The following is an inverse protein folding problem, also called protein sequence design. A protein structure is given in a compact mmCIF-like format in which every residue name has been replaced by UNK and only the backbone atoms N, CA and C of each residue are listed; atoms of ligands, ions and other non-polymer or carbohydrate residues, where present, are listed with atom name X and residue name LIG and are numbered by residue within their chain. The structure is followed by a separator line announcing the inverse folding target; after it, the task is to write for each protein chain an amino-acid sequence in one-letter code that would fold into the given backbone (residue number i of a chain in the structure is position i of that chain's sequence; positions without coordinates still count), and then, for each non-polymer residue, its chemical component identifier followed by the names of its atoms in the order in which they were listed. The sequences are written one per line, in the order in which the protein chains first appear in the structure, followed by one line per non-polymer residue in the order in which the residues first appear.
data_IF_353540438818
#
_entry.id   IF_353540438818
#
_cell.length_a   1.000
_cell.length_b   1.000
_cell.length_c   1.000
_cell.angle_alpha   90.00
_cell.angle_beta   90.00
_cell.angle_gamma   90.00
#
_symmetry.space_group_name_H-M   'P 1'
#
loop_
_entity.id
_entity.type
_entity.pdbx_description
1 polymer ?
#
# COMPACT_ATOMS: atom_id res chain seq x y z
N UNK A 1 -39.86 -22.50 -12.75
CA UNK A 1 -38.38 -21.56 -12.59
C UNK A 1 -38.86 -20.28 -13.71
N UNK A 2 -39.03 -20.67 -15.22
CA UNK A 2 -39.55 -19.31 -16.16
C UNK A 2 -40.55 -18.69 -15.32
N UNK A 3 -41.62 -18.94 -15.30
CA UNK A 3 -42.55 -18.16 -15.12
C UNK A 3 -41.98 -17.55 -13.60
N UNK A 4 -41.46 -17.59 -12.47
CA UNK A 4 -40.61 -16.93 -11.69
C UNK A 4 -39.93 -16.23 -11.79
N UNK A 5 -39.02 -16.34 -13.47
CA UNK A 5 -38.06 -15.07 -13.61
C UNK A 5 -38.78 -14.17 -14.06
N UNK A 6 -40.13 -14.39 -14.89
CA UNK A 6 -40.74 -13.66 -15.44
C UNK A 6 -41.55 -12.45 -14.81
N UNK A 7 -41.97 -13.24 -13.41
CA UNK A 7 -42.76 -12.17 -11.88
C UNK A 7 -40.64 -11.72 -11.44
N UNK A 8 -39.94 -12.16 -11.27
CA UNK A 8 -38.74 -11.35 -11.08
C UNK A 8 -38.18 -10.28 -11.48
N UNK A 9 -38.72 -10.35 -13.05
CA UNK A 9 -38.33 -9.05 -13.92
C UNK A 9 -39.17 -8.29 -13.55
N UNK A 10 -40.81 -8.51 -13.41
CA UNK A 10 -41.62 -7.41 -13.05
C UNK A 10 -41.52 -6.37 -12.51
N UNK A 11 -40.89 -7.28 -11.16
CA UNK A 11 -40.73 -6.79 -10.08
C UNK A 11 -40.03 -5.48 -9.97
N UNK A 12 -38.77 -6.19 -10.69
CA UNK A 12 -37.32 -5.14 -11.39
C UNK A 12 -37.46 -4.16 -12.37
N UNK A 13 -39.38 -4.08 -12.06
CA UNK A 13 -39.28 -2.87 -13.44
C UNK A 13 -39.10 -3.18 -14.67
N UNK A 14 -38.23 -4.12 -15.28
CA UNK A 14 -37.53 -5.11 -16.00
C UNK A 14 -38.53 -5.07 -17.36
N UNK A 15 -39.43 -5.56 -17.31
CA UNK A 15 -40.93 -5.88 -18.47
C UNK A 15 -42.26 -5.01 -18.23
N UNK A 16 -42.97 -4.72 -19.24
CA UNK A 16 -43.86 -3.74 -18.77
C UNK A 16 -45.16 -5.37 -18.45
N UNK A 17 -46.40 -5.02 -18.18
CA UNK A 17 -47.73 -5.98 -17.41
C UNK A 17 -48.11 -6.40 -18.92
N UNK A 18 -48.69 -5.74 -20.16
CA UNK A 18 -48.56 -6.15 -21.38
C UNK A 18 -47.39 -7.60 -22.12
N UNK A 19 -46.30 -6.91 -21.47
CA UNK A 19 -45.03 -7.87 -21.82
C UNK A 19 -45.17 -8.99 -20.86
N UNK A 20 -45.30 -9.09 -19.80
CA UNK A 20 -45.43 -10.28 -19.01
C UNK A 20 -46.41 -11.29 -19.12
N UNK A 21 -47.67 -10.95 -19.62
CA UNK A 21 -48.70 -11.65 -20.55
C UNK A 21 -48.31 -12.70 -21.69
N UNK A 22 -47.59 -12.04 -22.49
CA UNK A 22 -47.07 -12.60 -23.07
C UNK A 22 -45.77 -13.39 -23.03
N UNK A 23 -45.13 -13.28 -22.14
CA UNK A 23 -43.60 -14.26 -22.19
C UNK A 23 -44.50 -15.44 -20.91
N UNK A 24 -45.31 -15.47 -20.41
CA UNK A 24 -46.16 -16.27 -19.72
C UNK A 24 -46.85 -16.65 -20.57
N UNK A 25 -47.43 -16.47 -21.57
CA UNK A 25 -47.51 -17.31 -22.97
C UNK A 25 -46.68 -18.38 -23.67
N UNK A 26 -45.63 -17.41 -23.89
CA UNK A 26 -44.34 -18.10 -24.91
C UNK A 26 -43.18 -18.51 -23.96
N UNK A 27 -43.08 -19.86 -23.64
CA UNK A 27 -42.27 -20.49 -23.08
C UNK A 27 -40.94 -20.45 -23.89
N UNK A 28 -40.81 -20.28 -24.60
CA UNK A 28 -39.50 -20.69 -25.87
C UNK A 28 -38.60 -19.20 -25.78
N UNK A 29 -39.70 -17.53 -25.86
CA UNK A 29 -38.89 -16.58 -25.51
C UNK A 29 -38.68 -16.51 -24.62
N UNK A 30 -39.10 -16.44 -23.46
CA UNK A 30 -38.94 -16.45 -22.15
C UNK A 30 -37.46 -17.14 -22.00
N UNK A 31 -37.47 -18.64 -22.29
CA UNK A 31 -36.11 -19.85 -22.28
C UNK A 31 -34.90 -18.26 -22.81
N UNK A 32 -35.24 -18.15 -23.50
CA UNK A 32 -33.97 -17.27 -24.39
C UNK A 32 -33.75 -16.27 -23.73
N UNK A 33 -34.61 -15.31 -23.17
CA UNK A 33 -34.63 -13.94 -22.41
C UNK A 33 -33.97 -14.37 -20.71
N UNK A 34 -34.35 -16.02 -20.60
CA UNK A 34 -33.72 -16.47 -19.34
C UNK A 34 -32.61 -16.44 -19.68
N UNK A 35 -32.11 -17.04 -20.26
CA UNK A 35 -30.49 -17.12 -21.05
C UNK A 35 -29.97 -15.88 -20.90
N UNK A 36 -30.17 -15.18 -21.14
CA UNK A 36 -29.78 -13.99 -21.04
C UNK A 36 -29.30 -12.97 -20.03
N UNK A 37 -30.74 -13.36 -19.27
CA UNK A 37 -30.22 -12.79 -18.02
C UNK A 37 -29.40 -13.31 -16.90
N UNK A 38 -28.29 -14.61 -17.02
CA UNK A 38 -27.63 -14.72 -16.45
C UNK A 38 -26.42 -14.05 -16.68
N UNK A 39 -26.66 -12.96 -17.71
CA UNK A 39 -25.62 -12.22 -18.48
C UNK A 39 -25.17 -11.25 -16.98
N UNK A 40 -24.08 -10.69 -16.63
CA UNK A 40 -24.02 -9.77 -15.39
C UNK A 40 -24.08 -8.47 -16.33
N UNK A 41 -24.95 -7.58 -15.31
CA UNK A 41 -24.91 -5.75 -15.71
C UNK A 41 -25.82 -6.27 -17.39
N UNK A 42 -25.36 -6.73 -18.73
CA UNK A 42 -25.69 -6.42 -19.63
C UNK A 42 -27.04 -7.28 -20.12
N UNK A 43 -27.07 -8.22 -18.96
CA UNK A 43 -28.38 -9.46 -19.54
C UNK A 43 -29.92 -7.96 -19.27
N UNK A 44 -29.69 -7.54 -17.93
CA UNK A 44 -30.62 -6.68 -17.31
C UNK A 44 -31.25 -5.70 -18.13
N UNK A 45 -30.21 -5.15 -18.65
CA UNK A 45 -30.26 -4.20 -19.85
C UNK A 45 -31.48 -4.76 -21.00
N UNK A 46 -30.67 -5.68 -21.76
CA UNK A 46 -31.33 -6.47 -22.56
C UNK A 46 -32.52 -6.81 -22.73
N UNK A 47 -33.27 -7.36 -21.58
CA UNK A 47 -34.62 -7.69 -21.22
C UNK A 47 -35.18 -6.19 -20.91
N UNK A 48 -34.78 -5.57 -20.32
CA UNK A 48 -35.48 -4.12 -20.05
C UNK A 48 -35.76 -3.67 -21.82
N UNK A 49 -34.88 -3.46 -22.42
CA UNK A 49 -35.08 -3.07 -23.96
C UNK A 49 -35.98 -3.16 -24.41
N UNK A 50 -35.79 -4.89 -24.69
CA UNK A 50 -36.96 -6.04 -25.38
C UNK A 50 -38.21 -5.73 -24.60
N UNK A 51 -38.27 -5.40 -22.76
CA UNK A 51 -40.10 -5.99 -22.84
C UNK A 51 -39.95 -4.89 -21.93
N UNK A 52 -39.71 -3.30 -21.69
CA UNK A 52 -40.43 -2.03 -21.18
C UNK A 52 -40.40 -1.08 -22.39
N UNK A 53 -41.73 -1.17 -23.19
CA UNK A 53 -42.28 -0.09 -24.52
C UNK A 53 -41.66 1.09 -23.57
N UNK A 54 -42.45 1.59 -22.73
CA UNK A 54 -41.99 3.20 -22.19
C UNK A 54 -40.93 3.12 -21.73
N UNK A 55 -39.73 2.51 -21.71
CA UNK A 55 -38.36 3.20 -21.41
C UNK A 55 -37.55 2.93 -23.01
N UNK A 56 -38.22 2.18 -24.16
CA UNK A 56 -37.80 2.01 -24.81
C UNK A 56 -38.20 3.45 -25.58
N UNK A 57 -39.28 4.01 -25.58
CA UNK A 57 -40.04 5.67 -26.15
C UNK A 57 -38.94 6.64 -25.47
N UNK A 58 -38.89 6.44 -24.00
CA UNK A 58 -37.92 7.40 -23.44
C UNK A 58 -36.48 7.45 -24.28
N UNK A 59 -35.82 6.35 -24.18
CA UNK A 59 -34.61 6.51 -25.12
C UNK A 59 -34.62 6.99 -25.97
N UNK A 60 -35.31 6.77 -27.00
CA UNK A 60 -35.54 6.96 -28.22
C UNK A 60 -35.98 8.16 -28.70
N UNK A 61 -36.92 8.62 -27.71
CA UNK A 61 -37.41 9.88 -27.88
C UNK A 61 -36.05 10.83 -27.74
N UNK A 62 -35.34 10.47 -26.75
CA UNK A 62 -34.00 11.34 -26.55
C UNK A 62 -33.11 11.27 -27.44
N UNK A 63 -33.42 10.47 -28.36
CA UNK A 63 -32.34 10.17 -29.95
C UNK A 63 -32.61 11.57 -31.00
N UNK A 64 -34.47 11.51 -30.78
CA UNK A 64 -34.60 12.09 -32.28
C UNK A 64 -34.77 13.49 -31.87
N UNK A 65 -35.53 13.96 -30.18
CA UNK A 65 -35.76 15.12 -29.92
C UNK A 65 -35.35 15.90 -29.10
N UNK A 66 -34.67 16.85 -29.50
CA UNK A 66 -33.51 17.49 -28.53
C UNK A 66 -34.53 18.05 -27.30
N UNK A 67 -35.63 18.91 -27.79
CA UNK A 67 -36.49 19.51 -26.37
C UNK A 67 -36.68 18.85 -25.49
N UNK A 68 -37.04 17.39 -25.80
CA UNK A 68 -36.81 16.52 -24.65
C UNK A 68 -35.95 15.52 -24.12
N UNK A 69 -34.43 15.77 -24.84
CA UNK A 69 -33.17 15.47 -24.36
C UNK A 69 -33.28 16.40 -23.48
N UNK A 70 -33.10 17.93 -23.70
CA UNK A 70 -32.87 18.80 -22.91
C UNK A 70 -33.14 18.61 -21.85
N UNK A 71 -35.03 18.58 -21.77
CA UNK A 71 -35.47 18.21 -20.27
C UNK A 71 -34.86 17.23 -19.60
N UNK A 72 -34.82 16.54 -20.06
CA UNK A 72 -34.37 14.70 -19.27
C UNK A 72 -33.15 15.25 -19.00
N UNK A 73 -31.97 15.28 -19.44
CA UNK A 73 -30.90 16.08 -19.50
C UNK A 73 -30.75 16.50 -17.54
N UNK A 74 -31.78 17.34 -18.13
CA UNK A 74 -31.74 18.78 -16.73
C UNK A 74 -32.96 18.02 -15.57
N UNK A 75 -33.53 16.64 -15.52
CA UNK A 75 -34.47 16.07 -14.73
C UNK A 75 -33.01 15.14 -14.40
N UNK A 76 -32.63 14.72 -14.78
CA UNK A 76 -31.54 14.11 -14.12
C UNK A 76 -30.09 14.44 -13.70
N UNK A 77 -30.10 15.82 -13.99
CA UNK A 77 -29.10 16.87 -13.24
C UNK A 77 -29.44 17.34 -12.01
N UNK A 78 -31.13 17.30 -11.82
CA UNK A 78 -31.67 18.18 -10.63
C UNK A 78 -31.36 16.43 -9.61
N UNK A 79 -31.90 15.42 -9.98
CA UNK A 79 -31.51 14.28 -9.52
C UNK A 79 -30.45 13.87 -8.89
N UNK A 80 -29.73 14.12 -10.18
CA UNK A 80 -28.15 14.14 -9.33
C UNK A 80 -27.41 14.96 -8.63
N UNK A 81 -27.85 16.11 -8.65
CA UNK A 81 -27.05 17.22 -7.68
C UNK A 81 -27.78 16.89 -6.50
N UNK A 82 -29.16 16.27 -6.02
CA UNK A 82 -29.44 15.81 -4.86
C UNK A 82 -29.20 14.81 -4.20
N UNK A 83 -28.48 13.60 -4.95
CA UNK A 83 -27.84 12.91 -4.53
C UNK A 83 -26.54 13.16 -4.11
N UNK A 84 -25.78 14.00 -4.82
CA UNK A 84 -24.53 14.25 -4.29
C UNK A 84 -24.45 15.42 -3.03
N UNK A 85 -25.72 16.11 -3.42
CA UNK A 85 -26.14 17.14 -1.74
C UNK A 85 -25.74 15.95 -0.82
N UNK A 86 -26.49 15.17 -0.71
CA UNK A 86 -27.29 13.94 0.43
C UNK A 86 -25.54 13.38 1.04
N UNK A 87 -24.89 13.13 -0.06
CA UNK A 87 -23.47 12.56 0.18
C UNK A 87 -22.32 13.34 0.07
N UNK A 88 -23.01 14.32 0.88
CA UNK A 88 -21.99 15.52 1.02
C UNK A 88 -20.60 15.57 -0.11
N UNK A 89 -21.26 15.58 -0.90
CA UNK A 89 -19.78 15.99 -1.87
C UNK A 89 -20.02 17.50 -2.89
N UNK A 90 -20.99 18.12 -2.77
CA UNK A 90 -21.29 19.17 -3.64
C UNK A 90 -21.79 20.37 -2.21
N UNK A 91 -21.61 21.44 -2.39
CA UNK A 91 -22.64 22.60 -1.31
C UNK A 91 -24.06 22.56 -1.86
N UNK A 92 -24.80 23.13 -1.27
CA UNK A 92 -26.42 23.88 -1.52
C UNK A 92 -26.24 24.74 -2.49
N UNK A 93 -25.19 25.91 -2.79
CA UNK A 93 -25.22 26.61 -3.71
C UNK A 93 -24.93 25.78 -5.06
N UNK A 94 -24.00 24.89 -5.09
CA UNK A 94 -23.93 24.36 -6.30
C UNK A 94 -24.83 23.44 -6.59
N UNK A 95 -25.45 22.97 -5.42
CA UNK A 95 -27.12 21.79 -5.90
C UNK A 95 -27.92 22.57 -6.55
N UNK A 96 -28.15 23.62 -6.39
CA UNK A 96 -28.84 25.09 -6.94
C UNK A 96 -28.46 25.40 -8.45
N UNK A 97 -27.20 25.44 -8.60
CA UNK A 97 -26.69 25.96 -9.93
C UNK A 97 -26.46 24.49 -11.08
N UNK A 98 -25.69 23.19 -10.14
CA UNK A 98 -26.07 22.47 -11.59
C UNK A 98 -27.15 22.11 -12.53
N UNK A 99 -28.61 21.91 -11.91
CA UNK A 99 -29.54 21.76 -12.61
C UNK A 99 -29.32 22.90 -13.84
N UNK A 100 -29.06 23.98 -13.76
CA UNK A 100 -29.04 25.23 -14.50
C UNK A 100 -27.85 25.39 -15.74
N UNK A 101 -26.57 24.51 -15.69
CA UNK A 101 -25.81 24.53 -16.67
C UNK A 101 -25.75 23.31 -16.66
N UNK A 102 -25.52 22.77 -17.94
CA UNK A 102 -25.50 21.69 -18.87
C UNK A 102 -23.79 21.35 -18.75
N UNK A 103 -22.80 21.87 -18.53
CA UNK A 103 -21.22 22.27 -18.54
C UNK A 103 -20.82 22.09 -17.10
N UNK A 104 -21.87 22.38 -15.88
CA UNK A 104 -21.66 22.33 -14.70
C UNK A 104 -21.88 20.76 -14.35
N UNK A 105 -22.91 20.43 -15.08
CA UNK A 105 -23.57 19.05 -14.56
C UNK A 105 -22.48 18.34 -15.16
N UNK A 106 -21.77 18.56 -16.30
CA UNK A 106 -20.77 17.14 -16.44
C UNK A 106 -19.47 17.57 -16.18
N UNK A 107 -19.17 18.30 -15.72
CA UNK A 107 -17.84 18.29 -14.92
C UNK A 107 -18.13 17.56 -13.71
N UNK A 108 -19.31 18.46 -12.80
CA UNK A 108 -19.01 17.38 -11.77
C UNK A 108 -19.73 15.80 -12.04
N UNK A 109 -20.22 15.31 -12.85
CA UNK A 109 -20.59 13.91 -13.34
C UNK A 109 -19.03 12.96 -13.30
N UNK A 110 -18.10 13.61 -14.46
CA UNK A 110 -16.39 12.99 -14.60
C UNK A 110 -15.86 13.06 -13.00
N UNK A 111 -16.22 13.90 -12.23
CA UNK A 111 -15.67 14.33 -10.96
C UNK A 111 -16.10 13.51 -9.87
N UNK A 112 -17.35 12.62 -10.46
CA UNK A 112 -18.25 11.71 -9.00
C UNK A 112 -17.66 10.15 -9.46
N UNK A 113 -16.67 10.27 -10.16
CA UNK A 113 -16.02 9.10 -10.06
C UNK A 113 -14.87 8.81 -8.79
N UNK A 114 -14.73 10.55 -8.37
CA UNK A 114 -13.86 10.59 -7.47
C UNK A 114 -15.21 10.20 -6.17
N UNK A 115 -14.14 9.58 -5.02
CA UNK A 115 -14.57 9.46 -3.84
C UNK A 115 -15.32 10.61 -3.59
N UNK A 116 -16.39 10.92 -2.32
CA UNK A 116 -16.79 12.05 -2.36
C UNK A 116 -16.44 13.04 -1.61
N UNK A 117 -15.07 12.99 -0.96
CA UNK A 117 -14.24 14.18 0.03
C UNK A 117 -13.66 14.36 -1.46
N UNK A 118 -13.16 14.09 -2.09
CA UNK A 118 -12.16 14.70 -3.08
C UNK A 118 -12.99 15.12 -4.40
N UNK A 119 -14.17 14.88 -4.34
CA UNK A 119 -14.96 15.38 -5.40
C UNK A 119 -15.47 16.49 -4.67
N UNK A 120 -15.62 16.85 -3.49
CA UNK A 120 -15.56 18.32 -2.61
C UNK A 120 -14.42 18.61 -2.67
N UNK A 121 -13.54 18.40 -2.51
CA UNK A 121 -11.91 19.10 -2.38
C UNK A 121 -11.90 19.49 -3.79
N UNK A 122 -12.00 19.35 -4.81
CA UNK A 122 -11.58 19.55 -5.79
C UNK A 122 -12.73 20.88 -6.58
N UNK A 123 -14.02 20.57 -5.98
CA UNK A 123 -15.09 21.06 -6.52
C UNK A 123 -15.71 22.50 -5.82
N UNK A 124 -15.05 22.48 -4.44
CA UNK A 124 -15.48 23.55 -3.25
C UNK A 124 -13.97 24.47 -3.02
N UNK A 125 -13.85 25.42 -3.37
CA UNK A 125 -12.97 26.07 -3.01
C UNK A 125 -12.55 26.59 -1.68
N UNK A 126 -13.58 26.90 -0.60
CA UNK A 126 -13.42 27.07 0.57
C UNK A 126 -13.09 25.97 1.47
N UNK A 127 -13.52 25.38 1.01
CA UNK A 127 -12.78 23.06 1.68
C UNK A 127 -11.58 23.23 0.99
N UNK A 128 -11.26 23.34 0.19
CA UNK A 128 -9.70 23.49 -0.65
C UNK A 128 -9.25 24.31 0.15
N UNK A 129 -8.99 25.74 0.20
CA UNK A 129 -8.63 26.25 1.31
C UNK A 129 -8.20 25.87 2.59
N UNK A 130 -9.85 25.50 3.11
CA UNK A 130 -9.38 25.36 4.82
C UNK A 130 -8.56 24.14 4.86
N UNK A 131 -8.66 22.98 4.34
CA UNK A 131 -8.33 21.39 4.03
C UNK A 131 -6.32 22.18 3.68
N UNK A 132 -6.06 22.91 2.76
CA UNK A 132 -5.26 23.48 2.47
C UNK A 132 -4.13 23.73 3.78
N UNK A 133 -4.61 25.20 3.84
CA UNK A 133 -4.78 25.24 5.52
C UNK A 133 -4.08 24.42 6.67
N UNK A 134 -4.91 23.61 6.78
CA UNK A 134 -4.88 22.50 7.92
C UNK A 134 -3.82 21.39 7.52
N UNK A 135 -3.31 20.94 6.29
CA UNK A 135 -2.35 20.12 6.13
C UNK A 135 -1.06 20.96 6.15
N UNK A 136 -0.74 22.00 5.89
CA UNK A 136 0.66 22.76 5.81
C UNK A 136 0.82 23.60 6.42
N UNK A 137 -0.26 24.45 7.08
CA UNK A 137 0.10 25.52 8.63
C UNK A 137 0.02 24.74 9.43
N UNK A 138 -0.81 23.95 9.62
CA UNK A 138 -1.19 23.59 10.91
C UNK A 138 0.70 22.87 11.37
N UNK A 139 1.14 21.91 10.98
CA UNK A 139 2.25 21.52 11.07
C UNK A 139 3.30 22.09 11.05
N UNK A 140 3.44 23.06 10.54
CA UNK A 140 4.34 24.54 10.85
C UNK A 140 4.16 24.64 12.39
N UNK A 141 2.82 25.56 12.69
CA UNK A 141 2.28 26.48 14.14
C UNK A 141 3.17 24.95 15.20
N UNK A 142 2.46 23.63 14.78
CA UNK A 142 2.20 22.96 15.68
C UNK A 142 4.31 22.75 15.96
N UNK A 143 5.10 22.87 15.38
CA UNK A 143 6.96 22.94 15.18
C UNK A 143 7.13 23.84 16.22
N UNK A 144 6.32 25.02 15.78
CA UNK A 144 6.69 26.27 16.46
C UNK A 144 6.26 26.62 18.22
N UNK A 145 5.30 26.27 18.23
CA UNK A 145 4.85 26.46 19.15
C UNK A 145 4.19 24.91 20.49
N UNK A 146 4.97 25.28 21.85
CA UNK A 146 4.62 24.36 22.59
C UNK A 146 3.40 24.24 23.16
N UNK A 147 2.83 25.20 23.56
CA UNK A 147 1.69 25.10 24.12
C UNK A 147 0.23 24.98 23.26
N UNK A 148 0.42 24.98 22.21
CA UNK A 148 -0.84 24.78 20.56
C UNK A 148 -0.39 23.14 20.41
N UNK A 149 0.92 22.61 20.79
CA UNK A 149 0.98 21.07 20.85
C UNK A 149 0.21 20.27 22.15
N UNK A 150 0.64 20.93 23.26
CA UNK A 150 -0.07 20.22 24.39
C UNK A 150 -1.51 20.64 24.01
N UNK A 151 -2.23 21.56 23.77
CA UNK A 151 -3.49 21.81 23.61
C UNK A 151 -3.92 20.63 22.78
N UNK A 152 -3.13 20.68 21.66
CA UNK A 152 -3.73 19.36 20.60
C UNK A 152 -3.96 18.28 20.84
N UNK A 153 -2.53 17.41 21.74
CA UNK A 153 -2.52 16.01 22.19
C UNK A 153 -4.10 16.51 23.41
N UNK A 154 -4.14 17.31 23.96
CA UNK A 154 -5.26 17.32 25.38
C UNK A 154 -6.51 17.45 24.66
N UNK A 155 -6.58 17.95 23.07
CA UNK A 155 -8.14 17.97 22.22
C UNK A 155 -8.26 16.19 22.01
N UNK A 156 -7.20 16.27 21.27
CA UNK A 156 -7.05 14.87 21.03
C UNK A 156 -7.39 13.48 21.91
N UNK A 157 -7.08 13.72 23.24
CA UNK A 157 -7.17 12.82 24.14
C UNK A 157 -8.82 12.79 24.58
N UNK A 158 -9.42 13.94 24.56
CA UNK A 158 -10.42 14.12 24.91
C UNK A 158 -12.01 13.55 23.65
N UNK A 159 -11.23 13.61 22.65
CA UNK A 159 -11.97 13.32 21.10
C UNK A 159 -11.74 11.60 21.10
N UNK A 160 -11.05 11.01 21.68
CA UNK A 160 -10.37 9.90 21.76
C UNK A 160 -11.30 9.03 22.64
N UNK A 161 -11.30 9.82 24.18
CA UNK A 161 -12.24 9.63 24.59
C UNK A 161 -13.55 9.35 24.53
N UNK A 162 -14.01 10.45 24.02
CA UNK A 162 -15.80 10.22 23.32
C UNK A 162 -15.69 9.60 22.33
N UNK A 163 -15.02 8.89 21.39
CA UNK A 163 -14.71 7.76 20.59
C UNK A 163 -14.69 6.39 20.86
N UNK A 164 -14.52 6.21 22.53
CA UNK A 164 -14.18 4.87 23.14
C UNK A 164 -12.80 4.43 22.75
N UNK A 165 -12.17 4.91 21.93
CA UNK A 165 -10.37 4.41 21.14
C UNK A 165 -9.46 4.41 22.22
N UNK A 166 -10.04 5.11 23.48
CA UNK A 166 -8.93 5.48 24.36
C UNK A 166 -9.72 4.86 25.69
N UNK A 167 -8.96 4.01 26.59
CA UNK A 167 -9.52 3.39 27.83
C UNK A 167 -9.60 4.99 29.30
N UNK A 168 -9.88 5.54 30.24
CA UNK A 168 -9.80 6.21 30.84
C UNK A 168 -8.54 5.95 31.48
N UNK A 169 -8.13 4.66 31.63
CA UNK A 169 -6.69 4.31 32.48
C UNK A 169 -5.45 4.80 31.61
N UNK A 170 -5.46 4.46 30.23
CA UNK A 170 -4.46 4.71 29.34
C UNK A 170 -4.53 6.25 29.31
N UNK A 171 -5.46 7.12 29.62
CA UNK A 171 -5.46 8.39 29.23
C UNK A 171 -4.89 9.35 30.40
N UNK A 172 -5.27 8.39 31.75
CA UNK A 172 -4.45 9.58 32.91
C UNK A 172 -3.06 8.95 32.85
N UNK A 173 -2.83 8.59 32.05
CA UNK A 173 -1.42 7.77 32.14
C UNK A 173 -0.30 8.93 30.66
N UNK A 174 -1.25 8.86 30.04
CA UNK A 174 -0.84 10.24 29.15
C UNK A 174 -1.03 11.36 29.32
N UNK A 175 -1.83 11.93 30.04
CA UNK A 175 -1.91 12.88 30.32
C UNK A 175 -1.02 12.98 31.66
N UNK A 176 -0.67 12.25 32.59
CA UNK A 176 0.37 12.37 33.26
C UNK A 176 1.86 12.89 32.86
N UNK A 177 2.06 12.14 31.70
CA UNK A 177 3.22 12.30 30.82
C UNK A 177 3.40 13.39 30.03
N UNK A 178 2.51 14.10 29.94
CA UNK A 178 2.07 15.09 28.60
C UNK A 178 3.39 15.98 28.75
N UNK A 179 4.00 16.72 30.06
CA UNK A 179 4.74 17.67 30.37
C UNK A 179 6.13 17.51 29.94
N UNK A 180 6.15 15.71 29.53
CA UNK A 180 7.57 15.33 29.58
C UNK A 180 8.41 15.45 28.20
N UNK A 181 9.61 16.29 28.20
CA UNK A 181 10.43 16.82 27.41
C UNK A 181 10.54 15.95 26.19
N UNK A 182 10.42 14.73 25.84
CA UNK A 182 10.64 13.61 24.72
C UNK A 182 9.11 13.64 24.37
N UNK A 183 8.04 13.95 24.72
CA UNK A 183 6.67 13.91 24.10
C UNK A 183 6.81 14.96 23.50
N UNK A 184 7.35 16.24 23.39
CA UNK A 184 7.21 17.14 22.83
C UNK A 184 7.94 17.23 21.87
N UNK A 185 9.23 16.31 22.07
CA UNK A 185 10.43 16.29 20.86
C UNK A 185 9.80 14.96 20.02
N UNK A 186 8.52 14.15 20.36
CA UNK A 186 8.20 12.91 19.38
C UNK A 186 7.65 14.06 18.47
N UNK A 187 6.52 14.97 19.03
CA UNK A 187 5.46 15.81 18.15
C UNK A 187 6.30 16.76 17.24
N UNK A 188 7.14 17.14 17.65
CA UNK A 188 7.98 18.46 16.63
C UNK A 188 8.56 17.37 15.21
N UNK A 189 9.01 16.10 15.78
CA UNK A 189 9.97 15.39 15.26
C UNK A 189 8.56 14.87 13.82
N UNK A 190 7.65 14.42 14.40
CA UNK A 190 6.20 14.54 13.47
C UNK A 190 5.69 14.84 13.02
N UNK A 191 5.57 16.73 13.05
CA UNK A 191 5.61 17.93 11.94
C UNK A 191 7.03 17.85 11.14
N UNK A 192 8.49 17.77 11.40
CA UNK A 192 9.00 17.67 10.05
C UNK A 192 9.31 16.22 9.41
N UNK A 193 8.13 15.19 9.84
CA UNK A 193 8.19 14.44 9.00
C UNK A 193 7.01 14.23 8.44
N UNK A 194 6.48 14.73 8.33
CA UNK A 194 5.17 15.36 7.79
C UNK A 194 5.29 16.44 5.92
N UNK A 195 6.20 17.01 6.90
CA UNK A 195 6.78 18.33 6.02
C UNK A 195 7.98 17.68 4.99
N UNK A 196 8.26 16.68 5.00
CA UNK A 196 9.29 16.04 4.32
C UNK A 196 9.03 15.18 3.16
N UNK A 197 7.54 14.50 3.35
CA UNK A 197 6.58 14.06 2.66
C UNK A 197 6.73 14.32 1.31
N UNK A 198 6.80 15.74 0.40
CA UNK A 198 6.56 16.02 -0.59
C UNK A 198 7.46 16.57 -1.24
N UNK A 199 8.88 16.09 -0.30
CA UNK A 199 10.25 16.90 -0.78
C UNK A 199 10.59 16.08 -1.82
N UNK A 200 10.52 14.76 -1.86
CA UNK A 200 10.85 13.74 -2.68
C UNK A 200 10.17 13.82 -4.00
N UNK A 201 8.71 14.21 -4.28
CA UNK A 201 7.97 14.77 -5.48
C UNK A 201 8.49 16.11 -5.71
N UNK A 202 8.68 17.00 -4.88
CA UNK A 202 9.14 18.10 -5.42
C UNK A 202 10.61 18.30 -6.79
N UNK A 203 11.73 17.19 -5.55
CA UNK A 203 12.61 17.48 -6.34
C UNK A 203 13.08 16.39 -7.49
N UNK A 204 11.89 15.12 -7.55
CA UNK A 204 12.15 14.66 -9.03
C UNK A 204 11.05 15.10 -9.95
N UNK A 205 10.82 16.08 -9.58
CA UNK A 205 9.53 16.58 -10.47
C UNK A 205 10.59 17.60 -11.30
N UNK A 206 11.08 18.71 -10.13
CA UNK A 206 12.56 19.68 -10.37
C UNK A 206 13.18 19.18 -11.48
N UNK A 207 13.88 18.07 -10.88
CA UNK A 207 15.31 17.30 -11.75
C UNK A 207 14.52 16.82 -13.41
N UNK A 208 13.54 16.36 -13.18
CA UNK A 208 12.97 15.63 -14.64
C UNK A 208 12.20 16.76 -15.34
N UNK A 209 11.88 18.08 -14.85
CA UNK A 209 12.01 19.66 -15.48
C UNK A 209 12.88 20.44 -16.09
N UNK A 210 14.11 20.10 -15.24
CA UNK A 210 15.13 20.54 -15.84
C UNK A 210 15.63 19.74 -16.76
N UNK A 211 15.62 18.87 -17.02
CA UNK A 211 16.20 17.66 -17.57
C UNK A 211 15.66 17.59 -18.60
N UNK A 212 14.51 17.81 -18.92
CA UNK A 212 13.69 18.18 -20.49
C UNK A 212 14.03 19.95 -20.88
N UNK A 213 14.63 20.74 -20.29
CA UNK A 213 14.46 22.58 -20.76
C UNK A 213 15.61 21.95 -21.16
N UNK A 214 16.60 21.56 -20.20
CA UNK A 214 18.47 21.72 -20.47
C UNK A 214 18.43 20.75 -21.76
N UNK A 215 17.80 19.89 -22.81
CA UNK A 215 17.78 18.96 -23.70
C UNK A 215 17.34 19.44 -24.42
N UNK A 216 17.23 20.90 -25.22
CA UNK A 216 16.11 21.08 -26.36
C UNK A 216 16.43 20.44 -27.63
N UNK A 217 17.49 19.79 -28.29
CA UNK A 217 18.22 18.98 -29.12
C UNK A 217 17.64 17.69 -29.14
N UNK A 218 17.03 17.01 -28.48
CA UNK A 218 16.37 15.51 -27.98
C UNK A 218 15.12 16.19 -28.87
N UNK A 219 14.08 14.81 -29.40
CA UNK A 219 12.94 15.02 -29.79
C UNK A 219 12.20 14.79 -28.50
N UNK A 220 11.12 15.63 -28.75
CA UNK A 220 10.00 16.18 -27.13
C UNK A 220 9.75 14.43 -27.02
N UNK A 221 9.16 13.28 -27.29
CA UNK A 221 8.99 12.34 -27.06
C UNK A 221 9.95 11.78 -26.20
N UNK A 222 11.34 11.61 -26.43
CA UNK A 222 12.09 10.96 -26.00
C UNK A 222 12.77 11.68 -24.59
N UNK A 223 12.46 12.93 -24.73
CA UNK A 223 12.93 14.15 -23.71
C UNK A 223 12.19 13.63 -22.32
N UNK A 224 10.80 14.03 -22.76
CA UNK A 224 9.66 13.79 -21.67
C UNK A 224 9.84 12.11 -21.40
N UNK A 225 9.93 10.94 -22.41
CA UNK A 225 10.04 10.17 -21.94
C UNK A 225 11.17 9.32 -20.82
N UNK A 226 12.35 10.42 -20.66
CA UNK A 226 13.14 10.15 -20.03
C UNK A 226 12.64 11.51 -18.90
N UNK A 227 12.01 12.19 -18.41
CA UNK A 227 11.53 12.65 -17.47
C UNK A 227 10.80 12.01 -16.97
N UNK A 228 10.04 11.13 -17.51
CA UNK A 228 8.98 10.26 -16.59
C UNK A 228 9.34 8.81 -16.26
N UNK A 229 10.94 8.37 -16.70
CA UNK A 229 12.01 7.61 -16.44
C UNK A 229 12.20 8.48 -15.16
N UNK A 230 13.27 9.17 -15.03
CA UNK A 230 13.34 10.07 -13.54
C UNK A 230 12.35 10.49 -12.70
N UNK A 231 11.66 10.31 -12.82
CA UNK A 231 10.42 10.49 -12.22
C UNK A 231 9.74 8.86 -11.19
N UNK A 232 9.70 7.81 -12.12
CA UNK A 232 9.85 6.78 -12.01
C UNK A 232 11.20 5.83 -11.48
N UNK A 233 12.15 6.35 -11.46
CA UNK A 233 13.62 5.83 -10.76
C UNK A 233 13.52 6.40 -9.36
N UNK A 234 13.00 7.71 -8.80
CA UNK A 234 12.89 8.09 -7.42
C UNK A 234 11.65 7.52 -6.64
N UNK A 235 10.96 6.80 -7.60
CA UNK A 235 9.57 6.32 -6.92
C UNK A 235 10.18 5.16 -6.66
N UNK A 236 11.39 4.24 -7.37
CA UNK A 236 11.63 2.70 -6.66
C UNK A 236 13.07 2.34 -5.81
N UNK A 237 13.58 3.49 -5.58
CA UNK A 237 14.81 4.10 -5.04
C UNK A 237 14.11 4.10 -2.93
N UNK A 238 15.09 3.36 -2.44
CA UNK A 238 14.93 3.15 -1.09
C UNK A 238 15.21 3.99 -0.57
N UNK A 239 16.11 4.81 -0.91
CA UNK A 239 16.81 6.25 -0.61
C UNK A 239 16.34 7.35 -1.47
N UNK A 240 15.73 8.32 -0.49
CA UNK A 240 15.16 9.29 -1.86
C UNK A 240 15.37 11.27 -1.09
N UNK A 241 15.78 12.08 -1.81
CA UNK A 241 15.95 13.16 -1.02
C UNK A 241 14.89 13.56 0.01
N UNK A 242 13.79 13.31 0.45
CA UNK A 242 13.01 13.37 1.66
C UNK A 242 13.43 12.71 2.85
N UNK A 243 13.48 11.41 2.34
CA UNK A 243 14.65 10.18 3.52
C UNK A 243 15.50 10.71 3.68
N UNK A 244 16.89 11.01 2.88
CA UNK A 244 17.71 11.89 3.42
C UNK A 244 17.73 12.80 4.05
N UNK A 245 16.52 14.21 4.16
CA UNK A 245 16.52 15.11 4.31
C UNK A 245 15.97 14.94 6.26
N UNK A 246 15.21 13.74 6.16
CA UNK A 246 14.73 13.54 7.25
C UNK A 246 15.72 12.50 8.54
N UNK A 247 16.48 11.89 6.95
CA UNK A 247 17.93 10.96 8.46
C UNK A 247 18.89 12.10 8.90
N UNK A 248 19.35 13.02 7.82
CA UNK A 248 19.64 14.11 8.69
C UNK A 248 19.62 14.78 9.69
N UNK A 249 17.55 15.26 9.78
CA UNK A 249 17.54 15.94 11.04
C UNK A 249 17.35 14.70 12.22
N UNK A 250 17.06 13.49 12.01
CA UNK A 250 17.35 12.91 13.04
C UNK A 250 19.11 12.45 13.57
N UNK A 251 19.91 12.45 12.47
CA UNK A 251 21.40 12.43 12.97
C UNK A 251 21.65 14.21 13.76
N UNK A 252 21.13 15.34 12.85
CA UNK A 252 21.52 16.35 14.00
C UNK A 252 20.63 16.39 14.61
N UNK A 253 19.74 15.77 15.28
CA UNK A 253 19.19 15.64 16.83
C UNK A 253 20.09 14.66 17.72
N UNK A 254 20.29 13.37 17.69
CA UNK A 254 21.61 12.98 17.97
C UNK A 254 22.80 13.55 18.37
N UNK A 255 23.11 14.16 17.42
CA UNK A 255 24.99 14.87 17.62
C UNK A 255 24.38 16.06 19.03
N UNK A 256 23.00 16.90 18.49
CA UNK A 256 22.86 17.60 19.29
C UNK A 256 22.65 17.12 20.41
N UNK A 257 21.76 15.87 21.03
CA UNK A 257 21.52 15.87 22.00
C UNK A 257 22.90 14.92 23.13
N UNK A 258 23.72 14.54 22.07
CA UNK A 258 24.72 13.50 22.71
C UNK A 258 23.63 12.41 23.29
N UNK A 259 22.70 11.74 22.61
CA UNK A 259 21.70 10.66 22.71
C UNK A 259 22.08 9.83 21.71
N UNK A 260 22.64 9.17 21.84
CA UNK A 260 22.51 7.85 20.93
C UNK A 260 21.44 6.39 21.36
N UNK A 261 21.03 6.24 22.15
CA UNK A 261 20.48 5.25 23.05
C UNK A 261 19.05 5.40 22.95
N UNK A 262 18.91 6.06 22.46
CA UNK A 262 17.45 6.93 22.72
C UNK A 262 16.74 7.13 20.82
N UNK A 263 17.49 7.40 19.67
CA UNK A 263 17.50 7.28 19.03
C UNK A 263 17.92 6.69 18.19
N UNK A 264 18.86 5.25 18.21
CA UNK A 264 19.50 4.26 17.41
C UNK A 264 18.32 3.86 16.29
N UNK A 265 17.02 3.00 16.39
CA UNK A 265 16.36 2.66 15.57
C UNK A 265 15.99 4.15 14.70
N UNK A 266 15.86 5.30 15.28
CA UNK A 266 15.53 6.67 14.21
C UNK A 266 16.20 6.78 13.72
N UNK A 267 18.13 6.60 13.68
CA UNK A 267 19.04 6.70 12.97
C UNK A 267 19.27 5.85 11.65
N UNK A 268 19.02 4.80 11.82
CA UNK A 268 19.09 3.48 10.76
C UNK A 268 17.57 3.26 9.69
N UNK A 269 16.73 3.49 10.75
CA UNK A 269 15.06 3.88 9.23
C UNK A 269 14.72 5.00 8.99
N UNK A 270 15.57 5.69 9.61
CA UNK A 270 15.37 7.54 9.05
C UNK A 270 15.65 7.70 7.94
N UNK A 271 17.02 6.88 6.78
CA UNK A 271 16.88 7.16 5.93
C UNK A 271 16.17 5.86 4.71
N UNK A 272 15.44 5.21 4.96
CA UNK A 272 14.43 4.72 4.01
C UNK A 272 13.36 5.16 3.76
N UNK A 273 12.95 5.20 2.45
CA UNK A 273 11.88 6.39 1.91
C UNK A 273 10.88 5.69 2.76
N UNK A 274 10.34 4.34 2.61
CA UNK A 274 8.71 3.66 2.51
C UNK A 274 8.52 3.51 3.86
N UNK A 275 9.78 3.26 5.18
CA UNK A 275 9.48 3.06 6.76
C UNK A 275 10.05 3.79 7.34
N UNK A 276 10.90 5.16 7.09
CA UNK A 276 11.47 5.97 7.62
C UNK A 276 10.41 6.74 8.55
N UNK A 277 8.91 6.88 8.27
CA UNK A 277 8.22 7.73 8.47
C UNK A 277 7.91 7.14 9.78
N UNK A 278 7.61 5.96 9.80
CA UNK A 278 7.58 5.02 11.59
C UNK A 278 8.40 5.19 12.51
N UNK A 279 9.71 5.39 11.69
CA UNK A 279 11.02 5.43 13.09
C UNK A 279 10.90 6.20 14.11
N UNK A 280 10.27 6.99 14.16
CA UNK A 280 9.65 7.96 15.69
C UNK A 280 8.29 6.91 16.17
N UNK A 281 7.06 6.70 15.51
CA UNK A 281 6.19 5.78 16.27
C UNK A 281 6.28 4.69 16.65
N UNK A 282 7.65 3.78 16.56
CA UNK A 282 8.13 2.59 16.37
C UNK A 282 9.18 3.09 17.63
N UNK A 283 9.53 3.72 17.39
CA UNK A 283 10.40 4.34 18.55
C UNK A 283 9.52 4.60 20.12
N UNK A 284 8.33 5.23 19.46
CA UNK A 284 7.73 5.52 20.55
C UNK A 284 7.05 4.61 21.84
N UNK A 285 7.13 3.55 20.56
CA UNK A 285 5.96 2.21 21.20
C UNK A 285 6.84 1.37 22.09
N UNK A 286 8.16 1.43 22.32
CA UNK A 286 9.07 1.34 23.35
C UNK A 286 9.06 1.86 24.18
N UNK A 287 8.73 3.27 24.05
CA UNK A 287 9.24 4.32 25.90
C UNK A 287 7.51 4.61 26.08
N UNK A 288 6.91 4.68 25.44
CA UNK A 288 5.10 5.56 25.90
C UNK A 288 4.36 4.77 25.06
N UNK A 289 4.24 3.40 25.13
CA UNK A 289 3.14 2.44 24.90
C UNK A 289 1.84 2.81 24.73
N UNK A 290 0.95 3.08 25.87
CA UNK A 290 0.05 4.01 25.41
C UNK A 290 -0.27 5.27 24.54
N UNK A 291 0.72 6.52 24.75
CA UNK A 291 0.40 7.21 23.83
C UNK A 291 0.45 6.23 22.14
N UNK A 292 1.72 5.81 22.23
CA UNK A 292 1.58 5.14 20.96
C UNK A 292 0.50 4.39 20.37
N UNK A 293 0.22 3.80 20.77
CA UNK A 293 -1.35 2.85 20.88
C UNK A 293 -2.49 4.05 20.85
N UNK A 294 -2.60 4.89 20.89
CA UNK A 294 -3.48 5.76 21.04
C UNK A 294 -3.44 7.04 19.70
N UNK A 295 -1.92 7.02 19.82
CA UNK A 295 -1.62 8.19 18.54
C UNK A 295 -1.93 7.13 17.18
N UNK A 296 -1.37 5.87 17.46
CA UNK A 296 -2.39 5.06 16.04
C UNK A 296 -3.85 4.89 15.87
N UNK A 297 -4.06 4.75 16.49
CA UNK A 297 -5.89 4.63 16.95
C UNK A 297 -6.10 5.59 16.27
N UNK A 298 -5.92 7.11 16.73
CA UNK A 298 -6.27 8.30 16.47
C UNK A 298 -5.92 8.59 14.98
N UNK A 299 -4.96 8.51 14.93
CA UNK A 299 -4.00 8.35 13.11
C UNK A 299 -4.92 7.53 12.26
N UNK A 300 -5.12 6.52 12.50
CA UNK A 300 -5.64 5.48 11.87
C UNK A 300 -6.98 5.53 11.45
N UNK A 301 -7.91 6.02 12.27
CA UNK A 301 -9.31 6.81 12.62
C UNK A 301 -9.01 8.26 11.31
N UNK A 302 -8.19 8.84 12.00
CA UNK A 302 -8.04 10.52 11.40
C UNK A 302 -7.70 10.67 10.20
N UNK A 303 -6.37 9.80 9.86
CA UNK A 303 -5.34 9.83 8.38
C UNK A 303 -6.75 9.36 7.13
N UNK A 304 -7.79 8.38 7.74
CA UNK A 304 -8.91 8.49 7.03
C UNK A 304 -9.86 8.88 6.64
N UNK A 305 -9.68 10.27 8.01
CA UNK A 305 -10.32 11.17 7.40
C UNK A 305 -10.28 12.64 6.55
N UNK A 306 -8.36 12.49 6.67
CA UNK A 306 -7.88 13.31 6.41
C UNK A 306 -7.18 13.01 4.76
N UNK A 307 -7.22 11.43 3.98
CA UNK A 307 -7.46 11.41 2.40
C UNK A 307 -8.74 11.53 2.70
N UNK A 308 -9.18 12.31 1.38
CA UNK A 308 -10.80 12.39 0.93
C UNK A 308 -11.87 11.61 0.45
N UNK A 309 -11.15 10.48 0.46
CA UNK A 309 -11.47 8.70 -0.10
C UNK A 309 -12.38 8.59 0.43
N UNK A 310 -12.45 8.50 2.37
CA UNK A 310 -12.92 8.19 2.97
C UNK A 310 -13.34 7.91 4.12
N UNK A 311 -14.76 8.73 4.04
CA UNK A 311 -15.46 9.08 4.74
C UNK A 311 -16.40 8.31 6.10
N UNK A 312 -16.10 6.90 5.80
CA UNK A 312 -16.56 5.91 6.51
C UNK A 312 -15.84 5.38 7.68
N UNK A 313 -16.09 6.18 9.25
CA UNK A 313 -15.72 5.30 10.09
C UNK A 313 -15.46 3.67 10.48
N UNK A 314 -14.11 2.71 10.70
CA UNK A 314 -14.65 1.41 11.00
C UNK A 314 -14.48 0.55 9.58
N UNK A 315 -13.77 1.35 8.78
CA UNK A 315 -13.26 0.32 7.51
C UNK A 315 -12.49 -0.83 7.47
N UNK A 316 -12.59 -1.74 7.10
CA UNK A 316 -11.61 -3.17 7.15
C UNK A 316 -9.71 -2.39 6.68
N UNK A 317 -9.72 -1.38 5.84
CA UNK A 317 -8.23 -0.62 5.73
C UNK A 317 -7.87 -0.38 6.82
N UNK A 318 -8.70 0.57 8.08
CA UNK A 318 -8.54 0.92 9.18
C UNK A 318 -8.13 -0.43 9.85
N UNK A 319 -8.51 -1.39 10.11
CA UNK A 319 -8.47 -2.39 10.97
C UNK A 319 -6.97 -3.20 10.28
N UNK A 320 -6.62 -3.72 8.68
CA UNK A 320 -5.22 -3.93 7.88
C UNK A 320 -4.31 -2.95 8.07
N UNK A 321 -4.58 -1.47 7.95
CA UNK A 321 -3.44 -0.53 8.43
C UNK A 321 -3.14 -0.85 9.37
N UNK A 322 -3.87 -1.18 11.21
CA UNK A 322 -4.00 -1.49 12.45
C UNK A 322 -3.47 -2.66 12.69
N UNK A 323 -3.67 -4.00 11.79
CA UNK A 323 -3.02 -5.02 11.58
C UNK A 323 -1.23 -4.92 11.56
N UNK A 324 -1.43 -4.28 10.24
CA UNK A 324 0.11 -4.27 10.04
C UNK A 324 1.35 -3.75 10.42
N UNK A 325 1.06 -2.76 11.13
CA UNK A 325 1.89 -1.91 11.57
C UNK A 325 1.68 -1.88 13.21
N UNK A 326 0.96 -2.43 14.41
CA UNK A 326 1.14 -2.29 15.07
C UNK A 326 0.80 -3.95 15.76
N UNK A 327 -0.45 -4.61 15.41
CA UNK A 327 -0.46 -6.16 15.62
C UNK A 327 0.32 -7.22 15.09
N UNK A 328 0.92 -6.92 14.33
CA UNK A 328 1.27 -8.15 13.31
C UNK A 328 3.11 -8.17 13.89
N UNK A 329 3.60 -7.16 14.11
CA UNK A 329 5.10 -6.61 14.82
C UNK A 329 4.78 -7.16 16.21
N UNK A 330 3.80 -7.28 17.04
CA UNK A 330 3.77 -7.71 18.57
C UNK A 330 3.29 -8.81 18.13
N UNK A 331 2.81 -9.55 17.14
CA UNK A 331 2.14 -11.18 17.35
C UNK A 331 3.59 -11.79 16.91
N UNK A 332 4.40 -11.62 15.75
CA UNK A 332 5.99 -12.04 15.64
C UNK A 332 6.70 -11.82 16.28
N UNK A 333 6.95 -10.34 17.51
CA UNK A 333 8.16 -10.75 18.38
C UNK A 333 7.45 -11.88 19.44
N UNK A 334 6.09 -12.18 19.71
CA UNK A 334 5.75 -13.14 20.88
C UNK A 334 5.64 -14.36 19.94
N UNK A 335 5.47 -14.42 18.65
CA UNK A 335 5.91 -16.12 18.28
C UNK A 335 7.57 -16.13 18.22
N UNK A 336 8.42 -15.25 17.77
CA UNK A 336 9.77 -15.25 18.05
C UNK A 336 10.31 -15.57 19.39
N UNK A 337 9.86 -15.38 20.44
CA UNK A 337 10.12 -15.63 21.73
C UNK A 337 9.86 -16.62 21.81
N UNK A 338 8.70 -17.26 22.25
CA UNK A 338 8.14 -18.60 22.60
C UNK A 338 9.19 -19.62 21.52
N UNK A 339 9.36 -19.58 19.83
CA UNK A 339 10.29 -19.79 19.34
C UNK A 339 11.67 -19.93 19.88
N UNK A 340 12.30 -19.23 20.17
CA UNK A 340 13.76 -18.85 21.36
C UNK A 340 13.32 -19.64 22.16
N UNK A 341 12.60 -19.80 23.48
CA UNK A 341 12.24 -20.66 24.28
C UNK A 341 12.28 -21.99 23.99
N UNK A 342 11.45 -22.36 23.34
CA UNK A 342 11.99 -24.00 22.35
C UNK A 342 13.10 -23.84 22.46
N UNK A 343 13.36 -23.58 21.55
CA UNK A 343 14.74 -23.91 20.36
C UNK A 343 16.02 -23.91 21.90
N UNK A 344 15.60 -23.39 22.87
CA UNK A 344 16.86 -23.14 24.40
C UNK A 344 16.79 -25.18 24.47
N UNK A 345 15.52 -25.50 24.20
CA UNK A 345 15.81 -26.88 25.52
C UNK A 345 16.39 -28.07 23.78
N UNK A 346 16.45 -27.66 22.72
CA UNK A 346 17.02 -28.42 21.85
C UNK A 346 18.75 -27.97 22.24
N UNK A 347 19.29 -29.31 21.27
CA UNK A 347 21.20 -29.37 20.43
C UNK A 347 21.13 -28.90 19.39
N UNK A 348 21.78 -27.35 19.74
CA UNK A 348 22.34 -26.66 18.48
C UNK A 348 23.28 -27.87 17.39
N UNK A 349 22.06 -27.40 16.26
CA UNK A 349 22.90 -28.41 14.96
C UNK A 349 23.54 -28.00 13.86
N UNK A 350 24.54 -27.55 13.70
CA UNK A 350 25.44 -27.19 12.55
C UNK A 350 25.48 -28.53 11.26
N UNK A 351 25.73 -29.21 11.77
CA UNK A 351 25.86 -30.18 10.52
C UNK A 351 25.63 -30.31 9.11
N UNK A 352 24.06 -30.33 9.17
CA UNK A 352 23.47 -29.85 7.90
C UNK A 352 23.48 -28.52 7.16
N UNK A 353 23.91 -28.03 7.27
CA UNK A 353 24.64 -26.79 6.97
C UNK A 353 25.36 -27.06 5.96
N UNK A 354 26.53 -27.56 5.66
CA UNK A 354 27.40 -28.20 4.60
C UNK A 354 26.45 -29.51 3.24
N UNK A 355 25.54 -29.94 3.93
CA UNK A 355 25.06 -30.95 3.13
C UNK A 355 24.35 -30.18 2.05
N UNK A 356 23.89 -28.93 2.68
CA UNK A 356 22.65 -28.03 2.17
C UNK A 356 23.77 -27.43 0.95
N UNK A 357 24.30 -26.94 1.75
CA UNK A 357 25.69 -26.15 0.42
C UNK A 357 25.95 -26.86 -0.77
N UNK A 358 26.78 -27.96 -0.39
CA UNK A 358 26.84 -29.11 -1.16
C UNK A 358 25.86 -29.01 -2.61
N UNK A 359 24.85 -30.20 -1.93
CA UNK A 359 23.28 -30.16 -3.05
C UNK A 359 23.24 -28.72 -3.75
N UNK A 360 22.96 -27.52 -3.00
CA UNK A 360 22.89 -26.00 -3.99
C UNK A 360 23.95 -25.69 -4.22
N UNK A 361 24.77 -26.36 -4.78
CA UNK A 361 25.91 -26.16 -5.16
C UNK A 361 25.98 -26.99 -6.50
N UNK A 362 25.46 -28.71 -6.02
CA UNK A 362 25.65 -29.45 -7.48
C UNK A 362 24.63 -28.78 -8.32
N UNK A 363 23.14 -28.55 -8.04
CA UNK A 363 22.32 -28.11 -8.89
C UNK A 363 22.28 -26.77 -9.52
N UNK A 364 23.20 -25.78 -9.12
CA UNK A 364 23.65 -24.92 -10.12
C UNK A 364 24.67 -25.00 -11.28
N UNK A 365 25.45 -26.09 -10.81
CA UNK A 365 26.94 -26.33 -11.71
C UNK A 365 26.15 -27.48 -12.34
N UNK A 366 25.07 -28.70 -11.90
CA UNK A 366 24.50 -29.32 -12.51
C UNK A 366 23.58 -28.46 -14.16
N UNK A 367 22.82 -27.80 -13.48
CA UNK A 367 22.32 -26.97 -14.21
C UNK A 367 22.80 -25.97 -15.15
N UNK A 368 23.70 -25.79 -15.36
CA UNK A 368 24.61 -24.79 -16.60
C UNK A 368 25.40 -26.08 -16.83
N UNK A 369 25.63 -27.50 -16.43
CA UNK A 369 27.05 -28.17 -17.47
C UNK A 369 25.77 -28.91 -18.08
N UNK A 370 24.03 -28.91 -17.89
CA UNK A 370 23.21 -29.40 -18.95
C UNK A 370 22.67 -28.79 -19.96
N UNK A 371 22.89 -27.50 -19.58
CA UNK A 371 22.27 -26.48 -20.48
C UNK A 371 23.76 -26.28 -21.63
N UNK A 372 25.16 -26.35 -21.06
CA UNK A 372 25.94 -26.60 -22.04
C UNK A 372 25.93 -27.75 -23.05
N UNK A 373 25.76 -28.63 -22.45
CA UNK A 373 25.79 -29.98 -22.92
C UNK A 373 24.49 -30.24 -24.08
N UNK A 374 23.92 -29.28 -23.69
CA UNK A 374 22.10 -29.64 -24.72
C UNK A 374 22.44 -28.14 -25.88
N UNK A 375 22.58 -26.73 -25.44
CA UNK A 375 23.10 -25.67 -26.26
C UNK A 375 24.27 -25.34 -26.57
N UNK A 376 25.32 -25.66 -26.12
CA UNK A 376 26.76 -25.22 -26.36
C UNK A 376 27.41 -23.54 -25.65
N UNK A 377 26.02 -23.24 -24.87
CA UNK A 377 26.36 -22.38 -23.85
C UNK A 377 26.51 -21.83 -22.56
N UNK A 378 26.59 -20.89 -21.92
CA UNK A 378 26.44 -21.45 -20.59
C UNK A 378 25.06 -20.58 -20.14
N UNK A 379 24.47 -20.59 -18.98
CA UNK A 379 23.26 -19.81 -18.90
C UNK A 379 23.22 -18.87 -18.50
N UNK A 380 22.41 -17.53 -19.03
CA UNK A 380 22.99 -16.15 -18.72
C UNK A 380 21.93 -16.14 -17.45
N UNK A 381 22.75 -16.03 -16.26
CA UNK A 381 21.90 -15.48 -14.19
C UNK A 381 20.84 -14.68 -14.72
N UNK A 382 21.08 -13.44 -15.65
CA UNK A 382 19.96 -12.79 -15.84
C UNK A 382 18.25 -13.16 -16.48
N UNK A 383 18.85 -14.29 -17.60
CA UNK A 383 17.91 -14.86 -18.03
C UNK A 383 17.00 -15.99 -17.05
N UNK A 384 18.04 -16.73 -16.07
CA UNK A 384 17.07 -17.35 -15.56
C UNK A 384 17.40 -17.32 -13.72
N UNK A 385 17.02 -15.94 -13.73
CA UNK A 385 17.42 -15.16 -12.14
C UNK A 385 16.39 -15.88 -11.12
N UNK A 386 15.77 -16.61 -11.63
CA UNK A 386 14.09 -17.36 -10.18
C UNK A 386 15.41 -18.29 -9.73
N UNK A 387 16.40 -19.19 -10.64
CA UNK A 387 16.98 -20.31 -9.95
C UNK A 387 17.98 -19.23 -9.31
N UNK A 388 18.60 -18.32 -9.24
CA UNK A 388 19.61 -17.42 -8.23
C UNK A 388 18.73 -16.83 -7.26
N UNK A 389 17.22 -16.90 -7.04
CA UNK A 389 16.77 -16.17 -5.91
C UNK A 389 15.90 -17.85 -4.86
N UNK A 390 15.23 -19.05 -5.97
CA UNK A 390 14.62 -20.28 -5.30
C UNK A 390 15.54 -20.78 -4.59
N UNK A 391 17.16 -21.39 -5.34
CA UNK A 391 17.91 -22.38 -4.53
C UNK A 391 18.52 -21.89 -3.17
N UNK A 392 18.71 -20.54 -3.23
CA UNK A 392 19.34 -20.08 -1.56
C UNK A 392 18.71 -19.68 -0.61
N UNK A 393 16.98 -19.47 -1.90
CA UNK A 393 16.24 -19.00 -0.30
C UNK A 393 16.06 -20.18 0.19
N UNK A 394 15.85 -21.54 -0.99
CA UNK A 394 15.40 -22.77 -0.42
C UNK A 394 16.59 -23.61 0.48
N UNK A 395 17.97 -23.45 0.18
CA UNK A 395 18.67 -23.56 0.96
C UNK A 395 18.46 -22.98 2.46
N UNK A 396 18.61 -21.67 2.66
CA UNK A 396 18.62 -21.31 3.77
C UNK A 396 17.03 -21.34 4.69
N UNK A 397 16.24 -21.79 3.75
CA UNK A 397 14.81 -22.32 4.56
C UNK A 397 15.08 -23.91 4.90
N UNK A 398 15.91 -25.06 4.53
CA UNK A 398 16.17 -26.26 5.12
C UNK A 398 17.29 -26.06 6.07
N UNK A 399 17.91 -24.92 6.09
CA UNK A 399 18.82 -24.61 6.96
C UNK A 399 18.23 -23.94 8.50
N UNK A 400 17.51 -23.25 8.40
CA UNK A 400 16.64 -23.09 9.48
C UNK A 400 16.08 -23.91 10.21
N UNK A 401 15.28 -24.91 9.57
CA UNK A 401 14.54 -26.13 9.85
C UNK A 401 15.08 -27.08 10.47
N UNK A 402 16.41 -27.17 9.89
CA UNK A 402 17.71 -28.49 10.24
C UNK A 402 18.22 -28.09 11.33
N UNK A 403 18.55 -26.51 12.07
CA UNK A 403 19.29 -25.85 12.87
C UNK A 403 18.76 -26.37 14.40
N UNK A 404 18.08 -26.36 14.85
CA UNK A 404 17.94 -27.25 16.48
C UNK A 404 17.79 -26.09 17.12
N UNK A 405 18.56 -26.03 18.24
CA UNK A 405 18.93 -25.34 19.16
C UNK A 405 19.39 -23.94 18.88
N UNK A 406 20.19 -23.54 17.67
CA UNK A 406 20.63 -22.58 17.21
C UNK A 406 20.36 -21.39 17.12
N UNK A 407 20.87 -20.28 18.10
CA UNK A 407 20.20 -18.53 17.78
C UNK A 407 19.96 -17.99 16.64
N UNK A 408 19.37 -16.90 16.53
CA UNK A 408 18.61 -16.68 15.36
C UNK A 408 19.72 -16.27 14.39
N UNK A 409 20.71 -14.99 14.94
CA UNK A 409 21.31 -14.49 14.50
C UNK A 409 22.47 -15.65 13.98
N UNK A 410 23.41 -16.79 14.65
CA UNK A 410 24.01 -17.96 13.98
C UNK A 410 23.58 -18.53 12.75
N UNK A 411 22.13 -18.43 12.27
CA UNK A 411 21.07 -19.49 11.29
C UNK A 411 21.69 -18.19 10.51
N UNK A 412 20.98 -16.56 10.23
CA UNK A 412 21.41 -16.06 9.29
C UNK A 412 22.84 -16.37 9.03
N UNK A 413 23.76 -15.87 10.14
CA UNK A 413 24.97 -16.11 9.26
C UNK A 413 25.61 -17.04 8.83
N UNK A 414 25.07 -18.36 8.74
CA UNK A 414 25.37 -19.52 8.55
C UNK A 414 24.51 -20.03 7.29
N UNK A 415 23.38 -19.49 7.17
CA UNK A 415 22.89 -19.62 5.37
C UNK A 415 23.30 -18.08 4.57
N UNK A 416 23.90 -17.24 4.99
CA UNK A 416 24.23 -16.29 4.46
C UNK A 416 26.01 -16.20 4.24
N UNK A 417 26.66 -16.89 4.76
CA UNK A 417 28.15 -17.24 4.70
C UNK A 417 27.64 -18.63 3.76
N UNK A 418 26.78 -19.74 3.75
CA UNK A 418 27.18 -20.95 3.04
C UNK A 418 26.35 -20.50 1.74
N UNK A 419 25.48 -19.55 1.27
CA UNK A 419 25.29 -18.98 0.11
C UNK A 419 26.63 -18.03 -0.30
N UNK A 420 27.08 -17.64 0.14
CA UNK A 420 28.57 -16.94 -0.10
C UNK A 420 29.58 -18.01 -1.01
N UNK A 421 29.91 -19.12 0.05
CA UNK A 421 30.27 -20.04 -0.95
C UNK A 421 29.78 -20.69 -1.67
N UNK A 422 28.35 -21.13 -2.06
CA UNK A 422 27.94 -21.08 -3.31
C UNK A 422 28.05 -20.58 -4.00
N UNK A 423 28.31 -19.31 -4.38
CA UNK A 423 28.36 -18.13 -5.35
C UNK A 423 30.02 -18.33 -5.73
N UNK A 424 30.78 -18.83 -4.43
CA UNK A 424 32.15 -18.84 -5.46
C UNK A 424 32.34 -19.83 -6.11
N UNK A 425 32.09 -21.13 -5.64
CA UNK A 425 31.79 -22.47 -6.53
C UNK A 425 31.56 -22.34 -7.60
N UNK A 426 30.35 -21.80 -7.80
CA UNK A 426 29.34 -21.81 -9.21
C UNK A 426 30.37 -20.30 -10.25
N UNK A 427 30.63 -19.36 -9.25
CA UNK A 427 30.95 -18.58 -10.00
C UNK A 427 32.84 -19.28 -10.77
N UNK A 428 33.62 -19.63 -10.28
CA UNK A 428 35.11 -20.80 -10.20
C UNK A 428 34.13 -21.61 -11.62
N UNK A 429 33.60 -22.50 -11.45
CA UNK A 429 32.61 -22.86 -12.63
C UNK A 429 32.37 -22.34 -14.04
N UNK A 430 31.49 -21.21 -13.82
CA UNK A 430 31.25 -20.61 -14.94
C UNK A 430 32.62 -19.77 -15.37
N UNK A 431 33.94 -19.73 -14.76
CA UNK A 431 35.01 -19.00 -15.20
C UNK A 431 35.49 -20.26 -15.79
N UNK A 432 35.60 -21.48 -15.26
CA UNK A 432 36.39 -22.33 -16.44
C UNK A 432 35.97 -22.81 -17.61
N UNK A 433 34.24 -22.23 -18.32
CA UNK A 433 33.73 -22.72 -18.98
C UNK A 433 33.76 -21.54 -20.04
N UNK A 434 34.61 -20.21 -19.77
CA UNK A 434 34.28 -18.55 -20.86
C UNK A 434 33.45 -17.69 -20.73
N UNK A 435 33.50 -17.72 -19.88
CA UNK A 435 32.77 -15.90 -19.26
C UNK A 435 34.22 -14.77 -19.31
N UNK A 436 33.87 -14.45 -20.84
CA UNK A 436 34.71 -12.99 -20.64
C UNK A 436 33.82 -11.62 -20.78
N UNK A 437 34.05 -10.86 -19.48
CA UNK A 437 34.29 -10.05 -19.44
C UNK A 437 32.70 -8.88 -18.88
N UNK A 438 32.92 -8.05 -17.70
CA UNK A 438 33.43 -7.97 -16.60
C UNK A 438 33.29 -8.73 -15.41
N UNK A 439 34.10 -9.78 -15.31
CA UNK A 439 33.82 -11.18 -14.41
C UNK A 439 33.55 -10.49 -12.93
N UNK A 440 33.95 -9.66 -12.15
CA UNK A 440 34.03 -8.50 -10.71
C UNK A 440 32.32 -8.15 -10.91
N UNK A 441 31.71 -7.95 -11.39
CA UNK A 441 30.44 -7.13 -11.51
C UNK A 441 29.48 -8.08 -11.68
N UNK A 442 29.81 -9.20 -12.09
CA UNK A 442 28.76 -10.26 -11.84
C UNK A 442 28.64 -11.39 -11.02
N UNK A 443 30.13 -11.66 -10.27
CA UNK A 443 30.66 -11.83 -9.39
C UNK A 443 30.30 -11.54 -7.37
N UNK A 444 30.07 -10.13 -8.01
CA UNK A 444 29.45 -9.28 -6.39
C UNK A 444 28.13 -9.70 -6.73
N UNK A 445 27.81 -9.40 -7.83
CA UNK A 445 26.10 -9.55 -7.54
C UNK A 445 25.49 -11.03 -7.47
N UNK A 446 26.29 -12.17 -7.28
CA UNK A 446 26.13 -13.62 -7.13
C UNK A 446 26.00 -13.86 -5.73
N UNK A 447 27.61 -12.75 -5.55
CA UNK A 447 27.13 -12.86 -3.62
C UNK A 447 26.28 -12.11 -3.37
N UNK A 448 26.09 -10.93 -3.49
CA UNK A 448 24.98 -10.20 -2.99
C UNK A 448 23.58 -11.01 -2.96
N UNK A 449 23.16 -11.37 -4.06
CA UNK A 449 21.82 -11.91 -4.44
C UNK A 449 21.40 -13.24 -3.60
N UNK A 450 22.47 -14.39 -3.24
CA UNK A 450 22.60 -15.53 -2.86
C UNK A 450 22.71 -15.31 -1.38
N UNK A 451 23.09 -14.27 -0.84
CA UNK A 451 23.44 -14.12 0.36
C UNK A 451 22.19 -13.59 1.31
N UNK A 452 21.28 -12.22 0.09
CA UNK A 452 20.40 -11.91 0.56
C UNK A 452 19.00 -13.02 0.25
N UNK A 453 19.20 -13.88 -0.96
CA UNK A 453 18.39 -15.15 -0.87
C UNK A 453 17.82 -15.82 0.10
N UNK A 454 19.10 -16.24 0.62
CA UNK A 454 19.78 -17.35 1.64
C UNK A 454 19.03 -16.29 3.48
N UNK A 455 19.45 -15.42 3.48
CA UNK A 455 18.69 -15.13 4.67
C UNK A 455 16.82 -14.66 4.77
N UNK A 456 16.56 -14.10 3.31
CA UNK A 456 15.33 -14.41 3.40
C UNK A 456 14.26 -15.98 3.46
N UNK A 457 15.11 -16.70 3.29
CA UNK A 457 14.92 -18.38 3.33
C UNK A 457 14.72 -18.47 4.86
N UNK A 458 15.95 -17.80 5.93
CA UNK A 458 15.54 -18.18 7.38
C UNK A 458 15.14 -17.49 7.76
N UNK A 459 15.11 -16.07 7.29
CA UNK A 459 13.85 -14.96 8.05
C UNK A 459 12.25 -15.45 7.94
N UNK A 460 11.73 -15.74 6.79
CA UNK A 460 10.51 -16.07 6.23
C UNK A 460 10.08 -17.77 7.03
N UNK A 461 11.28 -18.52 6.54
CA UNK A 461 10.95 -19.97 7.38
C UNK A 461 10.70 -19.65 9.04
N UNK A 462 11.67 -18.97 9.84
CA UNK A 462 11.16 -19.06 10.69
C UNK A 462 10.01 -17.98 11.56
N UNK A 463 9.50 -17.22 10.49
CA UNK A 463 8.13 -16.77 10.72
C UNK A 463 6.92 -17.53 10.69
N UNK A 464 7.07 -18.56 9.66
CA UNK A 464 6.34 -19.31 8.82
C UNK A 464 5.70 -20.36 9.68
N UNK A 465 7.02 -20.73 10.67
CA UNK A 465 6.86 -21.97 11.38
C UNK A 465 5.87 -22.12 12.49
N UNK A 466 4.64 -22.92 12.51
CA UNK A 466 3.49 -22.71 13.03
C UNK A 466 3.73 -22.91 14.55
N UNK A 467 3.27 -22.06 15.55
CA UNK A 467 3.27 -22.15 16.85
C UNK A 467 2.94 -23.55 17.58
N UNK A 468 4.01 -23.65 18.35
CA UNK A 468 3.85 -25.16 19.16
C UNK A 468 2.51 -25.51 20.35
N UNK A 469 2.03 -24.55 20.22
CA UNK A 469 0.28 -25.03 21.25
C UNK A 469 -0.72 -25.09 20.70
N UNK A 470 -0.62 -24.91 19.13
CA UNK A 470 -1.60 -25.23 18.26
C UNK A 470 -2.00 -26.76 17.83
N UNK A 471 -0.79 -27.48 18.33
CA UNK A 471 -0.43 -29.20 18.55
C UNK A 471 -1.15 -29.77 19.29
N UNK A 472 -2.34 -29.65 19.84
CA UNK A 472 -3.09 -30.69 20.79
C UNK A 472 -4.27 -30.94 19.87
#
# INVERSE_FOLDING_TARGET
MLSSAVTGWKVRNLISQKTEVKLQKNRFITFWLFLISIIPIIGKYIIKFCGNRSWRTHYFKMLYNWKYLARTIKASSAEKAINWLRQDRISDEAALAIPKSFFLFLIHLILSILPAGLHKFVTNFSYFKKRLWFIFIRPFQLYFDSQLRKDWLLDMLKEGKKKHILSDDDAEIIESQLNEPFIQKYLKSLAVHVLTLPITQIVSVAIAWIFVITHPEMPKAQSWGIGVGIIALFQVTPISPGSLARGLYVLYLVIKERDFKNYNIAVFLGFFKYIGYLAFPIQMTYKYPALARFMAGHWATEAVHIVPVFGEGGALLEHWIFGLFYNWPLTIRGHMNRRTEMRKAQRPRLWPAPLFILICSALFVGSDHFFMAKYQLLMPIKEVWWLGMILPFVMGSFITISAGGMVFWKRISTAAIGAIIVSVIYSIYSWQYGFTDPIIPEFVWRFFIFAVFATIGVVLTELNLGDPELKK
#
